data_IF_261331208368
#
_entry.id   IF_261331208368
#
_cell.length_a   1.000
_cell.length_b   1.000
_cell.length_c   1.000
_cell.angle_alpha   90.00
_cell.angle_beta   90.00
_cell.angle_gamma   90.00
#
_symmetry.space_group_name_H-M   'P 1'
#
loop_
_entity.id
_entity.type
_entity.pdbx_description
1 polymer ?
#
# COMPACT_ATOMS: atom_id res chain seq x y z
N UNK A 1 22.08 -7.84 -50.82
CA UNK A 1 21.08 -8.77 -49.28
C UNK A 1 21.28 -9.05 -48.53
N UNK A 2 22.52 -9.66 -48.07
CA UNK A 2 22.49 -10.28 -46.44
C UNK A 2 23.13 -9.18 -45.85
N UNK A 3 23.94 -7.92 -46.29
CA UNK A 3 24.36 -7.20 -45.26
C UNK A 3 23.28 -5.68 -44.67
N UNK A 4 22.26 -6.07 -45.46
CA UNK A 4 20.88 -4.78 -45.63
C UNK A 4 20.23 -5.76 -44.29
N UNK A 5 19.99 -7.12 -44.34
CA UNK A 5 19.17 -8.07 -43.75
C UNK A 5 19.94 -8.06 -41.75
N UNK A 6 21.14 -8.06 -42.46
CA UNK A 6 21.79 -8.24 -40.98
C UNK A 6 22.00 -6.74 -40.12
N UNK A 7 21.63 -5.63 -41.11
CA UNK A 7 21.62 -4.64 -40.80
C UNK A 7 20.10 -4.12 -39.48
N UNK A 8 19.21 -4.55 -40.73
CA UNK A 8 17.92 -4.86 -40.08
C UNK A 8 17.88 -4.90 -39.08
N UNK A 9 18.28 -6.51 -38.78
CA UNK A 9 18.05 -7.24 -37.76
C UNK A 9 19.03 -6.94 -36.53
N UNK A 10 19.79 -5.90 -36.35
CA UNK A 10 20.37 -5.50 -35.42
C UNK A 10 20.26 -4.28 -34.56
N UNK A 11 19.79 -3.87 -35.99
CA UNK A 11 18.72 -2.02 -35.82
C UNK A 11 17.91 -2.40 -34.59
N UNK A 12 16.93 -3.60 -35.08
CA UNK A 12 15.52 -4.13 -34.26
C UNK A 12 15.35 -4.28 -32.96
N UNK A 13 16.59 -5.04 -32.94
CA UNK A 13 16.75 -5.65 -31.41
C UNK A 13 16.99 -4.69 -30.48
N UNK A 14 18.28 -3.74 -31.21
CA UNK A 14 18.67 -2.28 -30.54
C UNK A 14 17.31 -2.11 -29.92
N UNK A 15 16.34 -1.09 -31.13
CA UNK A 15 15.30 -0.76 -31.11
C UNK A 15 14.40 -1.57 -29.81
N UNK A 16 14.15 -2.48 -29.66
CA UNK A 16 13.19 -3.25 -28.59
C UNK A 16 14.15 -3.31 -27.46
N UNK A 17 14.88 -3.43 -27.36
CA UNK A 17 15.70 -3.64 -26.11
C UNK A 17 15.40 -1.93 -25.55
N UNK A 18 16.29 -1.08 -26.42
CA UNK A 18 15.73 0.45 -26.02
C UNK A 18 13.94 0.57 -25.34
N UNK A 19 13.17 0.28 -25.86
CA UNK A 19 11.88 0.18 -25.76
C UNK A 19 11.41 -0.30 -24.71
N UNK A 20 11.81 -1.78 -24.36
CA UNK A 20 12.04 -2.43 -23.05
C UNK A 20 12.52 -1.66 -21.91
N UNK A 21 13.39 -1.05 -22.15
CA UNK A 21 14.10 -0.61 -20.97
C UNK A 21 13.44 1.17 -20.66
N UNK A 22 12.92 1.58 -21.63
CA UNK A 22 11.90 2.58 -21.16
C UNK A 22 10.62 2.68 -20.74
N UNK A 23 10.53 1.11 -21.01
CA UNK A 23 9.05 0.82 -20.36
C UNK A 23 9.20 0.09 -18.88
N UNK A 24 10.10 -0.27 -18.57
CA UNK A 24 11.12 -0.46 -17.51
C UNK A 24 11.03 0.48 -16.41
N UNK A 25 11.34 1.11 -16.69
CA UNK A 25 11.88 2.78 -16.56
C UNK A 25 10.47 3.00 -15.91
N UNK A 26 9.86 3.41 -16.39
CA UNK A 26 7.83 3.99 -16.16
C UNK A 26 7.75 3.45 -15.39
N UNK A 27 7.58 1.95 -15.77
CA UNK A 27 6.89 1.19 -14.80
C UNK A 27 7.58 1.14 -13.26
N UNK A 28 8.75 1.53 -13.26
CA UNK A 28 9.75 2.23 -12.01
C UNK A 28 9.04 2.82 -11.26
N UNK A 29 9.13 4.03 -11.90
CA UNK A 29 8.83 5.41 -11.26
C UNK A 29 7.37 5.14 -11.29
N UNK A 30 6.31 4.28 -12.09
CA UNK A 30 5.14 4.43 -11.31
C UNK A 30 5.19 3.98 -9.98
N UNK A 31 5.57 2.48 -9.68
CA UNK A 31 5.65 2.00 -8.35
C UNK A 31 6.67 2.89 -7.59
N UNK A 32 7.55 3.31 -7.35
CA UNK A 32 7.62 4.66 -7.00
C UNK A 32 6.81 5.66 -5.76
N UNK A 33 6.17 6.05 -6.95
CA UNK A 33 4.76 7.51 -6.84
C UNK A 33 4.00 6.30 -5.57
N UNK A 34 3.36 5.18 -6.29
CA UNK A 34 2.47 4.45 -5.49
C UNK A 34 3.23 4.14 -3.80
N UNK A 35 4.49 3.84 -3.99
CA UNK A 35 5.16 3.67 -2.68
C UNK A 35 5.22 4.97 -1.57
N UNK A 36 5.65 5.74 -2.11
CA UNK A 36 5.65 7.03 -1.41
C UNK A 36 4.19 7.54 -1.01
N UNK A 37 3.34 7.54 -1.50
CA UNK A 37 1.76 7.99 -1.76
C UNK A 37 1.11 7.12 -0.52
N UNK A 38 1.34 5.31 -0.43
CA UNK A 38 1.17 4.31 0.46
C UNK A 38 2.27 4.65 2.27
N UNK A 39 3.00 4.90 1.94
CA UNK A 39 3.96 5.32 2.95
C UNK A 39 3.53 6.39 3.55
N UNK A 40 3.24 7.48 2.97
CA UNK A 40 2.90 8.99 3.44
C UNK A 40 1.39 8.79 4.28
N UNK A 41 0.81 8.32 3.53
CA UNK A 41 -1.17 7.78 4.04
C UNK A 41 -0.47 7.16 5.21
N UNK A 42 0.21 5.90 5.25
CA UNK A 42 -0.06 4.63 6.28
C UNK A 42 0.68 5.57 7.78
N UNK A 43 2.00 6.51 7.21
CA UNK A 43 2.30 7.55 8.55
C UNK A 43 1.17 8.66 9.06
N UNK A 44 0.37 9.28 7.95
CA UNK A 44 -1.17 10.47 8.00
C UNK A 44 -1.82 9.61 9.21
N UNK A 45 -2.54 8.00 9.03
CA UNK A 45 -3.32 7.38 9.59
C UNK A 45 -3.00 7.20 10.92
N UNK A 46 -1.49 6.35 11.21
CA UNK A 46 -1.01 6.34 11.88
C UNK A 46 -1.11 7.32 12.93
N UNK A 47 -0.94 8.69 12.83
CA UNK A 47 -0.42 9.79 13.36
C UNK A 47 -1.78 10.37 13.69
N UNK A 48 -3.03 10.15 13.24
CA UNK A 48 -4.59 10.43 13.44
C UNK A 48 -5.23 9.56 14.03
N UNK A 49 -4.41 8.41 14.21
CA UNK A 49 -5.48 7.35 15.13
C UNK A 49 -4.70 7.43 16.85
N UNK A 50 -3.25 7.59 16.70
CA UNK A 50 -3.08 8.39 17.84
C UNK A 50 -3.20 9.74 18.96
N UNK A 51 -3.87 10.53 17.71
CA UNK A 51 -4.81 11.41 18.16
C UNK A 51 -6.02 11.31 18.80
N UNK A 52 -6.79 9.90 18.35
CA UNK A 52 -8.19 9.83 18.51
C UNK A 52 -9.05 10.14 17.19
N UNK A 53 -8.91 10.87 16.12
CA UNK A 53 -9.21 11.11 15.59
C UNK A 53 -9.53 10.32 13.92
N UNK A 54 -8.99 9.24 13.79
CA UNK A 54 -8.95 8.41 12.95
C UNK A 54 -10.06 7.66 12.88
N UNK A 55 -10.76 7.62 11.57
CA UNK A 55 -12.13 6.26 11.70
C UNK A 55 -11.26 4.96 11.89
N UNK A 56 -11.66 4.23 12.51
CA UNK A 56 -11.35 2.49 12.13
C UNK A 56 -12.55 1.63 12.17
N UNK A 57 -12.72 0.39 12.08
CA UNK A 57 -13.11 -0.64 11.82
C UNK A 57 -12.93 -1.67 13.64
N UNK A 58 -14.48 -1.50 14.17
CA UNK A 58 -14.68 -2.02 15.55
C UNK A 58 -14.09 -3.39 14.98
N UNK A 59 -13.55 -3.83 16.61
CA UNK A 59 -12.94 -5.47 16.59
C UNK A 59 -14.06 -6.48 15.93
N UNK A 60 -13.83 -7.20 15.39
CA UNK A 60 -14.57 -8.60 15.61
C UNK A 60 -15.06 -9.77 16.46
N UNK A 61 -16.05 -9.90 16.60
CA UNK A 61 -16.00 -11.50 17.77
C UNK A 61 -14.69 -12.43 17.88
N UNK A 62 -13.70 -12.53 16.47
CA UNK A 62 -13.05 -13.22 15.91
C UNK A 62 -11.49 -13.00 16.69
N UNK A 63 -10.59 -13.55 17.59
CA UNK A 63 -9.36 -13.48 17.53
C UNK A 63 -8.46 -13.17 16.61
N UNK A 64 -8.71 -13.76 15.46
CA UNK A 64 -8.19 -13.93 14.25
C UNK A 64 -7.73 -12.58 13.66
N UNK A 65 -6.58 -12.41 12.91
CA UNK A 65 -6.10 -11.30 12.35
C UNK A 65 -7.09 -10.87 11.56
N UNK A 66 -7.30 -9.67 11.64
CA UNK A 66 -8.43 -8.85 10.60
C UNK A 66 -7.67 -8.78 9.39
N UNK A 67 -8.50 -8.98 8.34
CA UNK A 67 -8.00 -9.01 6.71
C UNK A 67 -9.05 -8.16 5.86
N UNK A 68 -10.01 -7.60 6.45
CA UNK A 68 -10.78 -6.38 6.01
C UNK A 68 -10.16 -5.96 4.78
N UNK A 69 -9.01 -5.37 4.33
CA UNK A 69 -8.43 -4.78 3.45
C UNK A 69 -8.22 -5.41 2.22
N UNK A 70 -8.12 -7.02 2.48
CA UNK A 70 -8.10 -7.66 1.17
C UNK A 70 -9.82 -8.16 0.56
N UNK A 71 -10.28 -7.52 0.75
CA UNK A 71 -12.02 -7.34 0.61
C UNK A 71 -11.87 -7.20 -0.53
N UNK A 72 -12.62 -7.32 -1.55
CA UNK A 72 -13.20 -7.04 -2.79
C UNK A 72 -14.37 -6.06 -3.19
N UNK A 73 -14.12 -4.29 -3.05
CA UNK A 73 -12.98 -4.05 -3.80
C UNK A 73 -12.11 -3.52 -2.74
N UNK A 74 -10.67 -3.43 -2.94
CA UNK A 74 -9.68 -3.42 -2.21
C UNK A 74 -9.90 -1.88 -1.26
N UNK A 75 -9.85 -1.37 0.46
CA UNK A 75 -10.40 -0.75 0.72
C UNK A 75 -11.64 0.07 0.41
N UNK A 76 -12.28 -0.73 0.09
CA UNK A 76 -13.93 -0.47 0.06
C UNK A 76 -14.37 -0.12 1.40
N UNK A 77 -14.22 -0.58 2.48
CA UNK A 77 -15.02 -0.77 4.03
C UNK A 77 -15.51 1.24 3.55
N UNK A 78 -16.46 1.34 4.32
CA UNK A 78 -16.69 2.71 5.19
C UNK A 78 -15.45 3.33 5.23
N UNK A 79 -15.28 2.99 6.48
CA UNK A 79 -14.26 3.03 7.50
C UNK A 79 -12.91 3.01 6.42
N UNK A 80 -12.43 3.11 5.41
CA UNK A 80 -11.21 3.68 4.55
C UNK A 80 -11.17 5.11 4.37
N UNK A 81 -10.27 5.83 4.62
CA UNK A 81 -10.08 7.10 4.33
C UNK A 81 -8.87 7.57 3.36
N UNK A 82 -8.83 8.16 3.39
CA UNK A 82 -8.20 9.73 2.41
C UNK A 82 -7.19 10.44 3.34
N UNK A 83 -6.34 10.41 4.20
CA UNK A 83 -5.70 11.10 4.68
C UNK A 83 -5.49 12.70 3.93
N UNK A 84 -4.89 12.71 2.40
CA UNK A 84 -4.77 13.50 1.49
C UNK A 84 -6.11 13.81 0.56
N UNK A 85 -5.81 15.03 0.13
CA UNK A 85 -6.83 15.11 -1.08
C UNK A 85 -6.38 14.74 -1.98
N UNK A 86 -5.58 14.42 -2.57
CA UNK A 86 -4.13 14.17 -3.73
C UNK A 86 -3.08 13.83 -3.11
N UNK A 87 -2.63 13.46 -4.35
CA UNK A 87 -1.03 12.95 -3.87
C UNK A 87 -0.08 13.16 -5.31
N UNK A 88 1.16 14.06 -5.31
CA UNK A 88 2.08 14.27 -6.36
C UNK A 88 2.12 13.30 -7.53
N UNK A 89 1.63 13.31 -8.95
CA UNK A 89 1.56 12.46 -9.67
C UNK A 89 1.05 10.68 -9.79
N UNK A 90 -0.11 11.18 -8.68
CA UNK A 90 -0.73 9.88 -8.25
C UNK A 90 -2.06 9.59 -8.99
N UNK A 91 -2.93 9.00 -9.57
CA UNK A 91 -3.77 8.79 -10.16
C UNK A 91 -5.40 8.72 -9.51
N UNK A 92 -4.74 8.46 -7.92
CA UNK A 92 -6.36 8.60 -6.65
C UNK A 92 -5.31 8.64 -5.73
N UNK A 93 -6.39 9.59 -4.79
CA UNK A 93 -5.26 9.85 -3.43
C UNK A 93 -5.26 8.52 -2.62
N UNK A 94 -4.43 8.97 -1.75
CA UNK A 94 -3.98 7.59 -1.48
C UNK A 94 -5.08 7.47 -0.08
N UNK A 95 -5.37 6.08 0.21
CA UNK A 95 -6.46 5.67 1.60
C UNK A 95 -5.88 4.75 2.26
N UNK A 96 -6.43 4.48 3.08
CA UNK A 96 -5.78 3.61 4.36
C UNK A 96 -7.01 3.02 5.09
N UNK A 97 -6.93 1.68 5.77
CA UNK A 97 -8.14 1.48 6.39
C UNK A 97 -7.45 0.94 7.97
N UNK A 98 -8.04 0.98 9.03
CA UNK A 98 -7.37 0.95 10.00
C UNK A 98 -8.45 -0.07 10.92
N UNK A 99 -7.98 -1.69 11.08
CA UNK A 99 -8.91 -2.53 11.76
C UNK A 99 -8.39 -3.00 13.76
N UNK A 100 -9.78 -2.30 14.46
CA UNK A 100 -8.92 -2.62 15.41
C UNK A 100 -9.34 -4.47 15.32
N UNK A 101 -7.56 -4.69 16.60
CA UNK A 101 -7.43 -6.55 17.48
C UNK A 101 -7.82 -6.22 18.61
N UNK A 102 -8.17 -7.40 19.19
CA UNK A 102 -8.73 -7.63 20.07
C UNK A 102 -7.10 -9.22 20.01
N UNK A 103 -5.96 -8.83 20.75
CA UNK A 103 -5.20 -10.01 20.55
C UNK A 103 -5.74 -11.18 21.77
N UNK A 104 -5.25 -12.93 21.42
CA UNK A 104 -5.66 -13.13 22.73
C UNK A 104 -4.64 -13.15 23.92
N UNK A 105 -5.17 -13.51 24.97
CA UNK A 105 -4.84 -12.70 26.76
C UNK A 105 -3.31 -13.79 26.37
N UNK A 106 -2.07 -12.93 26.56
CA UNK A 106 -0.96 -13.39 26.58
C UNK A 106 0.17 -12.88 25.64
N UNK A 107 -0.10 -12.05 25.05
CA UNK A 107 0.38 -10.81 23.82
C UNK A 107 0.13 -9.61 24.21
N UNK A 108 0.51 -9.28 25.34
CA UNK A 108 0.25 -7.76 25.84
C UNK A 108 -1.20 -7.01 25.06
N UNK A 109 -1.59 -7.14 26.53
CA UNK A 109 -3.38 -8.01 25.93
C UNK A 109 -3.81 -6.24 26.25
N UNK A 110 -3.35 -5.13 25.35
CA UNK A 110 -3.43 -4.04 24.88
C UNK A 110 -4.55 -4.12 23.59
N UNK A 111 -5.18 -3.21 22.89
CA UNK A 111 -5.48 -3.56 21.57
C UNK A 111 -4.33 -3.30 20.69
N UNK A 112 -4.47 -4.22 19.48
CA UNK A 112 -3.77 -3.77 18.35
C UNK A 112 -4.27 -3.32 17.29
N UNK A 113 -3.83 -2.49 16.00
CA UNK A 113 -4.40 -2.06 15.22
C UNK A 113 -3.77 -2.25 14.28
N UNK A 114 -3.94 -2.96 13.33
CA UNK A 114 -3.60 -3.14 12.22
C UNK A 114 -4.06 -2.08 10.93
N UNK A 115 -2.74 -1.56 10.46
CA UNK A 115 -3.39 -0.12 9.36
C UNK A 115 -2.37 -0.40 8.35
N UNK A 116 -3.45 -0.50 7.39
CA UNK A 116 -3.36 -0.64 5.75
C UNK A 116 -3.49 0.54 5.02
N UNK A 117 -2.31 0.49 4.37
CA UNK A 117 -2.64 2.30 3.38
C UNK A 117 -1.77 1.70 1.97
N UNK A 118 -2.45 2.07 0.85
CA UNK A 118 -2.55 1.84 -0.66
C UNK A 118 -2.75 3.25 -1.37
N UNK A 119 -1.28 3.70 -1.66
CA UNK A 119 -1.01 4.26 -2.84
C UNK A 119 -1.22 3.46 -4.25
N UNK A 120 -1.53 4.50 -4.54
CA UNK A 120 -1.58 4.42 -6.33
C UNK A 120 -0.88 5.05 -7.86
N UNK A 121 0.09 5.03 -8.42
CA UNK A 121 1.08 5.49 -9.32
C UNK A 121 0.15 6.42 -10.13
N UNK A 122 0.88 6.78 -11.18
CA UNK A 122 0.21 7.21 -12.81
C UNK A 122 -0.92 6.64 -13.14
N UNK A 123 -0.84 5.07 -12.81
CA UNK A 123 -2.11 3.89 -13.10
C UNK A 123 -2.39 3.38 -12.20
N UNK A 124 -3.65 3.27 -12.26
CA UNK A 124 -4.37 2.15 -11.26
C UNK A 124 -4.07 0.78 -11.55
N UNK A 125 -3.17 0.15 -12.22
CA UNK A 125 -2.54 -0.85 -12.18
C UNK A 125 -1.58 -1.02 -11.50
N UNK A 126 -0.77 0.07 -11.07
CA UNK A 126 0.43 0.44 -10.10
C UNK A 126 -0.02 0.84 -8.70
N UNK A 127 -1.08 -0.03 -8.18
CA UNK A 127 -0.98 -0.35 -6.90
C UNK A 127 -0.01 -0.27 -6.05
N UNK A 128 -0.02 0.14 -4.95
CA UNK A 128 1.47 -0.48 -3.61
C UNK A 128 0.38 -0.38 -2.78
N UNK A 129 0.71 -1.03 -1.59
CA UNK A 129 0.14 -1.50 -0.09
C UNK A 129 1.72 -1.74 0.82
N UNK A 130 1.13 -1.12 2.02
CA UNK A 130 2.22 -0.76 3.10
C UNK A 130 1.11 -1.57 4.46
N UNK A 131 1.86 -1.99 4.90
CA UNK A 131 1.16 -2.22 6.17
C UNK A 131 2.09 -2.27 7.74
N UNK A 132 1.45 -2.09 8.53
CA UNK A 132 2.27 -2.37 10.27
C UNK A 132 0.92 -2.13 11.00
N UNK A 133 1.28 -2.97 12.46
CA UNK A 133 0.62 -3.29 13.73
C UNK A 133 0.98 -2.31 14.71
N UNK A 134 0.19 -1.55 15.31
CA UNK A 134 0.56 -0.89 16.50
C UNK A 134 -0.31 -1.55 17.90
N UNK A 135 0.59 -1.25 18.64
CA UNK A 135 -0.55 -1.69 19.64
C UNK A 135 -0.05 -0.71 20.77
N UNK A 136 -1.56 -0.36 20.99
CA UNK A 136 -1.82 0.82 21.67
C UNK A 136 -1.95 0.56 23.33
N UNK A 137 -1.34 0.91 24.70
CA UNK A 137 -2.16 0.85 25.89
C UNK A 137 -2.10 1.92 26.62
N UNK A 138 -3.34 2.51 27.30
CA UNK A 138 -3.23 3.78 28.24
C UNK A 138 -3.02 4.83 27.22
N UNK A 139 -3.51 4.91 25.94
CA UNK A 139 -2.76 5.96 24.83
C UNK A 139 -1.67 6.32 24.59
N UNK A 140 -0.29 4.75 24.84
CA UNK A 140 0.63 5.44 24.36
C UNK A 140 0.87 4.15 23.45
N UNK A 141 1.67 3.84 22.27
CA UNK A 141 2.32 2.81 21.13
C UNK A 141 3.42 1.92 22.46
N UNK A 142 2.85 0.95 22.40
CA UNK A 142 3.86 -0.54 23.30
C UNK A 142 4.72 -1.02 22.66
N UNK A 143 3.97 -1.32 21.21
CA UNK A 143 4.77 -2.14 20.05
C UNK A 143 4.11 -1.38 18.48
N UNK A 144 5.47 -1.37 17.89
CA UNK A 144 5.47 -1.26 16.35
C UNK A 144 5.82 -2.31 16.07
N UNK A 145 4.50 -3.18 15.04
CA UNK A 145 5.49 -4.47 13.98
C UNK A 145 5.58 -3.54 12.20
N UNK A 146 6.20 -3.78 11.61
CA UNK A 146 6.31 -3.49 10.51
C UNK A 146 5.78 -4.55 9.18
N UNK A 147 5.18 -4.40 8.44
CA UNK A 147 3.90 -5.70 7.84
C UNK A 147 4.08 -5.11 6.68
N UNK A 148 5.44 -5.33 5.92
CA UNK A 148 5.75 -4.76 4.56
C UNK A 148 5.02 -6.20 3.31
N UNK A 149 3.66 -5.46 2.81
CA UNK A 149 2.65 -6.14 1.91
C UNK A 149 2.91 -5.57 0.66
N UNK A 150 3.41 -5.97 -0.85
CA UNK A 150 3.47 -6.07 -1.32
C UNK A 150 2.63 -7.16 -2.55
N UNK A 151 1.62 -6.34 -3.04
CA UNK A 151 0.56 -7.58 -3.83
C UNK A 151 -0.32 -8.00 -2.83
N UNK A 152 -2.07 -7.41 -3.20
CA UNK A 152 -2.81 -9.02 -3.35
C UNK A 152 -2.61 -9.62 -4.94
N UNK A 153 -1.93 -10.37 -4.55
CA UNK A 153 -2.10 -11.23 -5.92
C UNK A 153 -3.56 -11.80 -6.25
N UNK A 154 -3.73 -11.25 -7.42
CA UNK A 154 -5.10 -11.66 -7.82
C UNK A 154 -4.62 -12.94 -8.97
#
# INVERSE_FOLDING_TARGET
MAVGAAVAALTGTWFDAALTESRRTRALSDRLIAFHAADAALAACTARLLRGSAPYMNESESHAEPDAWRRMPPLAAPEAFAPFAGWPMAAQPPRCLIEAWRRPAGQAGGRAYPITARGVGTHASSAVWLQHQVAIRDGHIVALHWRRVATVLR
#
